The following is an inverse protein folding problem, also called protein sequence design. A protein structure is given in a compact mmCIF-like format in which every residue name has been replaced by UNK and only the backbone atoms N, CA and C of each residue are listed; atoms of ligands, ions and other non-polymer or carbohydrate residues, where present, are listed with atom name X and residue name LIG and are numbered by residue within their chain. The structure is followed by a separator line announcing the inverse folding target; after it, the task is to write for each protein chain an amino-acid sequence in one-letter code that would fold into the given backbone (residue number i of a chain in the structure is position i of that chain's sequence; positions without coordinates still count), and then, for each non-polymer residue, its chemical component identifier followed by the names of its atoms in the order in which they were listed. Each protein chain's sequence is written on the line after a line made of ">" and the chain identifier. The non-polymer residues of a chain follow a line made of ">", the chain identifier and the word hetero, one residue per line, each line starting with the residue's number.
data_IF_112905299807
#
_entry.id   IF_112905299807
#
_cell.length_a   1.000
_cell.length_b   1.000
_cell.length_c   1.000
_cell.angle_alpha   90.00
_cell.angle_beta   90.00
_cell.angle_gamma   90.00
#
_symmetry.space_group_name_H-M   'P 1'
#
loop_
_entity.id
_entity.type
_entity.pdbx_description
1 polymer ?
#
# COMPACT_ATOMS: atom_id res chain seq x y z
N UNK A 1 -3.31 -21.19 -16.41
CA UNK A 1 -3.95 -19.66 -15.67
C UNK A 1 -3.88 -18.26 -15.98
N UNK A 2 -4.83 -17.49 -16.15
CA UNK A 2 -4.25 -16.38 -16.90
C UNK A 2 -3.83 -15.78 -15.79
N UNK A 3 -2.57 -15.27 -16.78
CA UNK A 3 -1.60 -14.10 -15.96
C UNK A 3 -2.05 -12.59 -15.72
N UNK A 4 -2.23 -12.06 -14.57
CA UNK A 4 -3.02 -10.86 -14.14
C UNK A 4 -1.50 -9.67 -13.62
N UNK A 5 -1.64 -8.75 -14.60
CA UNK A 5 -0.57 -7.64 -13.99
C UNK A 5 -1.85 -6.46 -13.78
N UNK A 6 -3.08 -6.53 -13.10
CA UNK A 6 -3.86 -5.59 -12.28
C UNK A 6 -3.25 -5.56 -10.82
N UNK A 7 -3.29 -3.89 -10.69
CA UNK A 7 -2.59 -2.89 -10.18
C UNK A 7 -3.71 -3.44 -8.49
N UNK A 8 -4.39 -4.35 -8.08
CA UNK A 8 -4.62 -4.68 -6.87
C UNK A 8 -6.41 -5.13 -7.53
N UNK A 9 -6.76 -6.48 -6.98
CA UNK A 9 -6.11 -7.77 -6.23
C UNK A 9 -5.09 -7.84 -7.46
N UNK A 10 -3.99 -8.56 -7.10
CA UNK A 10 -2.58 -8.76 -8.30
C UNK A 10 -2.54 -10.13 -8.38
N UNK A 11 -1.42 -10.48 -9.00
CA UNK A 11 -1.05 -11.42 -8.67
C UNK A 11 -0.24 -12.19 -7.84
N UNK A 12 -0.78 -13.16 -6.89
CA UNK A 12 -0.21 -13.71 -5.62
C UNK A 12 0.67 -14.68 -6.05
N UNK A 13 1.69 -14.77 -4.68
CA UNK A 13 3.01 -16.09 -4.91
C UNK A 13 2.46 -17.46 -5.76
N UNK A 14 3.25 -18.12 -5.99
CA UNK A 14 2.93 -19.11 -6.61
C UNK A 14 3.54 -20.20 -5.57
N UNK A 15 3.83 -19.66 -4.62
CA UNK A 15 3.89 -20.53 -3.51
C UNK A 15 2.77 -20.83 -2.47
N UNK A 16 2.13 -20.00 -2.84
CA UNK A 16 0.49 -19.73 -1.82
C UNK A 16 -0.07 -21.49 -1.52
N UNK A 17 -0.43 -22.12 -2.85
CA UNK A 17 -1.17 -23.21 -2.77
C UNK A 17 -0.31 -24.22 -1.66
N UNK A 18 1.01 -24.27 -1.59
CA UNK A 18 1.80 -25.49 -0.76
C UNK A 18 1.57 -24.23 0.83
N UNK A 19 1.36 -22.87 0.91
CA UNK A 19 1.22 -22.75 2.09
C UNK A 19 -0.08 -22.62 2.80
N UNK A 20 -0.93 -22.82 1.94
CA UNK A 20 -2.18 -22.92 2.21
C UNK A 20 -2.88 -24.45 2.59
N UNK A 21 -2.24 -25.34 1.55
CA UNK A 21 -2.11 -26.95 2.32
C UNK A 21 -1.35 -27.10 3.99
N UNK A 22 -0.37 -26.12 3.96
CA UNK A 22 0.80 -26.28 5.64
C UNK A 22 -0.41 -25.74 6.32
N UNK A 23 -1.06 -24.74 6.20
CA UNK A 23 -1.68 -24.11 7.19
C UNK A 23 -3.10 -24.79 7.73
N UNK A 24 -3.79 -25.63 6.87
CA UNK A 24 -4.51 -26.43 7.16
C UNK A 24 -4.02 -27.71 8.10
N UNK A 25 -2.85 -27.59 7.56
CA UNK A 25 -1.73 -29.12 7.93
C UNK A 25 -1.51 -29.03 9.55
N UNK A 26 -1.31 -28.02 9.62
CA UNK A 26 -0.51 -27.15 10.81
C UNK A 26 -1.27 -26.83 12.08
N UNK A 27 -3.04 -26.87 11.65
CA UNK A 27 -4.19 -26.92 12.73
C UNK A 27 -4.67 -24.86 12.31
N UNK A 28 -3.42 -24.57 11.64
CA UNK A 28 -3.87 -22.79 11.89
C UNK A 28 -4.94 -22.47 11.17
N UNK A 29 -6.12 -22.87 10.56
CA UNK A 29 -7.22 -22.67 10.63
C UNK A 29 -8.25 -22.70 11.25
N UNK A 30 -7.75 -23.62 12.49
CA UNK A 30 -8.84 -23.88 13.43
C UNK A 30 -8.49 -23.18 15.12
N UNK A 31 -7.05 -22.29 14.83
CA UNK A 31 -6.63 -21.81 15.83
C UNK A 31 -7.09 -20.61 16.62
N UNK A 32 -7.39 -20.50 17.79
CA UNK A 32 -7.73 -19.91 18.35
C UNK A 32 -7.09 -18.94 18.72
N UNK A 33 -7.40 -17.15 18.21
CA UNK A 33 -6.86 -15.94 18.05
C UNK A 33 -6.06 -15.48 19.74
N UNK A 34 -6.52 -16.57 20.98
CA UNK A 34 -5.78 -16.51 22.32
C UNK A 34 -4.77 -17.43 22.72
N UNK A 35 -4.86 -18.65 21.63
CA UNK A 35 -3.64 -19.74 22.29
C UNK A 35 -2.22 -19.18 21.60
N UNK A 36 -1.81 -19.97 22.48
CA UNK A 36 -0.03 -19.64 21.95
C UNK A 36 0.31 -19.93 20.18
N UNK A 37 -0.63 -21.10 19.60
CA UNK A 37 -0.07 -20.38 18.31
C UNK A 37 -0.57 -19.51 17.44
N UNK A 38 -1.49 -18.64 17.84
CA UNK A 38 -1.82 -17.72 17.03
C UNK A 38 -0.68 -16.62 17.73
N UNK A 39 -0.08 -16.24 18.84
CA UNK A 39 0.38 -15.56 19.77
C UNK A 39 1.83 -15.64 19.25
N UNK A 40 2.28 -16.40 18.93
CA UNK A 40 3.30 -17.00 17.95
C UNK A 40 3.75 -16.65 16.91
N UNK A 41 2.44 -17.04 15.65
CA UNK A 41 2.32 -16.29 14.56
C UNK A 41 2.62 -14.85 14.23
N UNK A 42 1.32 -14.40 15.12
CA UNK A 42 2.06 -13.27 15.44
C UNK A 42 3.26 -12.63 15.53
N UNK A 43 3.78 -13.00 16.56
CA UNK A 43 4.87 -12.34 17.36
C UNK A 43 6.00 -12.30 16.24
N UNK A 44 6.10 -13.71 15.41
CA UNK A 44 7.42 -13.97 14.38
C UNK A 44 6.46 -13.11 12.85
N UNK A 45 5.26 -12.70 12.75
CA UNK A 45 5.00 -11.92 11.69
C UNK A 45 5.89 -10.59 12.47
N UNK A 46 5.83 -10.29 13.51
CA UNK A 46 6.11 -9.07 13.73
C UNK A 46 7.63 -8.70 13.27
N UNK A 47 8.32 -9.84 13.97
CA UNK A 47 9.81 -9.63 13.77
C UNK A 47 10.09 -9.93 12.21
N UNK A 48 9.79 -10.65 11.34
CA UNK A 48 9.81 -10.55 10.08
C UNK A 48 9.64 -8.63 9.53
N UNK A 49 8.69 -8.65 10.21
CA UNK A 49 8.27 -7.07 9.83
C UNK A 49 10.19 -6.08 10.18
N UNK A 50 10.40 -6.53 11.05
CA UNK A 50 11.59 -5.67 11.27
C UNK A 50 12.40 -6.25 11.01
N UNK A 51 12.89 -7.30 10.36
CA UNK A 51 14.38 -7.87 9.41
C UNK A 51 13.81 -7.53 8.06
N UNK A 52 12.75 -7.85 7.37
CA UNK A 52 12.49 -7.91 5.54
C UNK A 52 12.39 -6.74 5.44
N UNK A 53 11.24 -5.27 6.33
CA UNK A 53 10.84 -4.72 6.20
C UNK A 53 11.49 -3.23 6.87
N UNK A 54 12.98 -3.59 7.09
CA UNK A 54 13.32 -2.74 8.10
C UNK A 54 12.40 -1.74 9.38
N UNK A 55 11.67 -2.23 9.72
CA UNK A 55 10.41 -1.78 10.59
C UNK A 55 11.34 -1.19 12.01
N UNK A 56 11.34 0.17 12.44
CA UNK A 56 12.05 0.08 14.26
C UNK A 56 11.41 -0.52 15.00
N UNK A 57 12.13 -1.16 15.92
CA UNK A 57 11.29 -1.79 17.00
C UNK A 57 10.35 -1.39 17.90
N UNK A 58 10.38 0.01 18.41
CA UNK A 58 9.51 0.88 18.57
C UNK A 58 7.88 0.73 17.86
N UNK A 59 8.05 0.45 16.95
CA UNK A 59 6.56 0.77 16.20
C UNK A 59 5.34 -0.58 16.52
N UNK A 60 4.34 -0.84 16.22
CA UNK A 60 3.83 -1.69 17.03
C UNK A 60 2.94 -1.93 15.73
N UNK A 61 2.98 -2.63 15.03
CA UNK A 61 2.59 -4.20 13.52
C UNK A 61 0.85 -3.82 14.29
N UNK A 62 -0.50 -3.37 13.59
CA UNK A 62 -1.59 -4.01 14.05
C UNK A 62 -2.12 -5.12 12.31
N UNK A 63 -3.07 -5.51 12.97
CA UNK A 63 -4.22 -6.53 11.68
C UNK A 63 -5.63 -5.54 11.51
N UNK A 64 -6.14 -5.31 10.26
CA UNK A 64 -6.86 -5.14 10.14
C UNK A 64 -8.01 -5.42 8.65
N UNK A 65 -9.10 -5.39 8.60
CA UNK A 65 -9.84 -5.67 7.81
C UNK A 65 -9.02 -5.88 6.14
N UNK A 66 -8.70 -4.41 6.14
CA UNK A 66 -8.48 -3.78 5.03
C UNK A 66 -7.69 -2.28 4.58
N UNK A 67 -6.87 -1.72 3.94
CA UNK A 67 -6.72 -0.24 4.11
C UNK A 67 -7.63 0.79 4.14
N UNK A 68 -8.70 0.29 3.67
CA UNK A 68 -9.72 1.40 3.50
C UNK A 68 -10.50 1.18 5.43
N UNK A 69 -10.66 0.11 5.91
CA UNK A 69 -10.92 0.06 7.46
C UNK A 69 -9.70 1.61 8.58
N UNK A 70 -8.27 1.41 7.89
CA UNK A 70 -7.28 1.74 8.05
C UNK A 70 -7.83 3.29 8.03
N UNK A 71 -8.45 3.99 6.86
CA UNK A 71 -8.79 5.36 6.73
C UNK A 71 -9.87 5.42 8.00
N UNK A 72 -10.82 5.07 8.44
CA UNK A 72 -11.72 5.32 9.37
C UNK A 72 -11.04 5.40 10.76
N UNK A 73 -10.04 4.06 11.11
CA UNK A 73 -9.36 3.89 12.64
C UNK A 73 -8.19 4.99 12.54
N UNK A 74 -7.71 5.54 11.52
CA UNK A 74 -7.07 6.91 11.91
C UNK A 74 -7.76 7.89 12.14
N UNK A 75 -8.71 7.70 11.20
CA UNK A 75 -9.45 9.46 11.40
C UNK A 75 -10.48 9.63 13.24
N UNK A 76 -10.71 8.21 13.45
CA UNK A 76 -11.52 8.69 14.32
C UNK A 76 -10.76 8.56 15.84
N UNK A 77 -9.69 7.38 15.69
CA UNK A 77 -8.79 7.15 16.94
C UNK A 77 -7.81 7.96 17.27
N UNK A 78 -7.27 8.81 16.14
CA UNK A 78 -6.02 9.51 16.18
C UNK A 78 -6.30 10.53 16.03
N UNK A 79 -6.95 11.67 14.99
CA UNK A 79 -7.33 13.16 14.84
C UNK A 79 -8.12 13.49 16.09
N UNK A 80 -8.13 14.48 16.44
CA UNK A 80 -8.07 14.89 17.34
C UNK A 80 -8.63 16.43 17.44
N UNK A 81 -8.27 17.35 16.46
CA UNK A 81 -8.93 18.53 15.26
C UNK A 81 -9.57 18.47 14.36
N UNK A 82 -8.04 18.07 13.47
CA UNK A 82 -8.64 18.18 11.83
C UNK A 82 -7.49 17.51 11.32
N UNK A 83 -8.16 16.75 10.00
CA UNK A 83 -6.65 15.95 9.04
C UNK A 83 -5.96 17.38 8.03
N UNK A 84 -5.01 17.27 7.25
CA UNK A 84 -4.22 17.45 6.09
C UNK A 84 -3.85 16.93 5.43
N UNK A 85 -5.13 16.38 4.28
CA UNK A 85 -4.27 15.41 3.12
C UNK A 85 -4.04 15.96 1.81
N UNK A 86 -3.10 15.62 1.53
CA UNK A 86 -2.00 15.79 0.40
C UNK A 86 -1.90 14.47 -0.27
N UNK A 87 -2.91 14.89 -1.77
CA UNK A 87 -2.97 13.71 -2.24
C UNK A 87 -2.97 13.70 -3.88
N UNK A 88 -3.10 13.25 -4.72
CA UNK A 88 -2.78 13.66 -6.28
C UNK A 88 -3.99 12.88 -6.99
N UNK A 89 -5.01 12.04 -6.61
CA UNK A 89 -6.12 11.09 -7.34
C UNK A 89 -7.32 10.63 -6.23
N UNK A 90 -7.51 9.33 -6.72
CA UNK A 90 -8.51 9.08 -7.04
C UNK A 90 -8.68 8.82 -5.03
N UNK A 91 -7.49 7.38 -4.39
CA UNK A 91 -7.59 6.51 -3.62
C UNK A 91 -7.21 7.89 -2.12
N UNK A 92 -6.29 8.88 -2.37
CA UNK A 92 -6.28 9.73 -1.56
C UNK A 92 -7.21 10.75 -1.48
N UNK A 93 -8.41 11.24 -2.67
CA UNK A 93 -9.84 11.66 -2.25
C UNK A 93 -10.70 10.70 -0.97
N UNK A 94 -10.74 9.59 -1.56
CA UNK A 94 -11.44 8.68 -0.87
C UNK A 94 -10.55 8.88 0.56
N UNK A 95 -9.32 8.60 1.07
CA UNK A 95 -9.49 8.23 2.43
C UNK A 95 -9.46 10.18 3.42
N UNK A 96 -9.71 11.19 2.20
CA UNK A 96 -9.96 12.32 2.74
C UNK A 96 -11.51 12.85 2.64
N UNK A 97 -11.96 11.83 2.00
CA UNK A 97 -13.69 11.98 2.18
C UNK A 97 -14.58 11.11 3.45
N UNK A 98 -13.72 10.14 3.68
CA UNK A 98 -13.86 9.36 4.95
C UNK A 98 -13.50 10.58 6.20
N UNK A 99 -12.46 10.95 6.32
CA UNK A 99 -11.81 11.95 6.88
C UNK A 99 -12.92 12.78 7.13
N UNK A 100 -13.13 13.41 6.07
CA UNK A 100 -14.47 15.05 6.54
C UNK A 100 -16.21 14.42 7.19
N UNK A 101 -15.99 12.96 6.84
CA UNK A 101 -17.14 12.70 7.21
C UNK A 101 -17.22 12.19 9.00
N UNK A 102 -15.79 11.89 9.39
CA UNK A 102 -15.37 11.92 10.89
C UNK A 102 -15.27 13.43 11.56
N UNK A 103 -14.14 13.83 10.37
CA UNK A 103 -13.81 15.34 11.44
C UNK A 103 -14.08 16.15 10.44
N UNK A 104 -14.91 17.11 9.62
CA UNK A 104 -15.42 18.23 9.06
C UNK A 104 -14.34 19.32 8.79
N UNK A 105 -13.79 19.30 9.68
CA UNK A 105 -12.79 21.14 9.36
C UNK A 105 -11.61 19.96 8.38
N UNK A 106 -11.12 18.45 8.09
CA UNK A 106 -10.38 18.21 7.66
C UNK A 106 -10.33 18.72 6.15
N UNK A 107 -8.86 19.34 5.86
CA UNK A 107 -8.30 20.10 4.77
C UNK A 107 -7.69 19.22 3.83
N UNK A 108 -8.10 19.63 2.35
CA UNK A 108 -8.19 18.87 0.88
C UNK A 108 -6.76 19.65 0.50
N UNK A 109 -5.10 19.03 0.69
CA UNK A 109 -4.13 19.41 -0.11
C UNK A 109 -3.74 19.16 -1.34
N UNK A 110 -4.93 19.27 -2.63
CA UNK A 110 -4.51 18.52 -3.69
C UNK A 110 -3.87 19.14 -4.87
N UNK A 111 -3.01 17.89 -4.76
CA UNK A 111 -2.20 18.19 -5.88
C UNK A 111 -2.16 17.71 -7.70
N UNK A 112 -1.36 18.00 -8.46
CA UNK A 112 -1.78 17.40 -9.94
C UNK A 112 -1.40 16.49 -10.00
N UNK A 113 -1.86 15.09 -10.47
CA UNK A 113 -1.09 13.84 -10.76
C UNK A 113 0.36 14.36 -11.59
N UNK A 114 1.71 14.06 -11.24
CA UNK A 114 3.04 14.27 -11.73
C UNK A 114 3.49 15.34 -10.98
N UNK A 115 2.85 16.23 -9.91
CA UNK A 115 3.56 16.88 -9.26
C UNK A 115 4.45 16.54 -8.24
N UNK A 116 5.59 17.22 -8.09
CA UNK A 116 6.22 17.35 -6.55
C UNK A 116 5.92 17.84 -5.72
N UNK A 117 5.45 17.50 -4.16
CA UNK A 117 5.18 18.17 -3.38
C UNK A 117 6.10 19.39 -3.09
N UNK A 118 5.83 20.56 -3.35
CA UNK A 118 6.34 21.57 -2.70
C UNK A 118 6.27 21.62 -1.24
N UNK A 119 7.17 20.94 -0.55
CA UNK A 119 7.01 21.35 1.37
C UNK A 119 7.24 23.03 1.56
N UNK A 120 8.28 23.22 1.18
CA UNK A 120 8.34 24.89 1.77
C UNK A 120 7.19 25.56 1.73
N UNK A 121 6.69 25.41 0.19
CA UNK A 121 5.29 26.13 0.19
C UNK A 121 4.25 25.45 0.87
N UNK A 122 4.12 24.59 1.31
CA UNK A 122 3.28 23.88 2.45
C UNK A 122 3.04 24.76 3.60
N UNK A 123 1.40 24.68 3.70
CA UNK A 123 1.22 25.18 5.05
C UNK A 123 0.39 24.93 5.63
N UNK A 124 0.89 23.71 6.88
CA UNK A 124 0.03 22.99 7.55
C UNK A 124 -0.11 23.97 8.94
N UNK A 125 -1.41 24.35 9.36
CA UNK A 125 -1.63 25.34 10.46
C UNK A 125 -2.07 24.50 11.94
N UNK A 126 -2.24 25.23 12.90
CA UNK A 126 -2.07 24.52 13.93
C UNK A 126 -3.66 23.80 14.32
N UNK A 127 -4.64 24.16 13.71
CA UNK A 127 -5.70 23.84 13.63
C UNK A 127 -5.76 21.90 12.92
N UNK A 128 -4.94 21.85 12.54
CA UNK A 128 -4.39 20.35 12.02
C UNK A 128 -3.75 19.47 12.52
N UNK A 129 -3.55 18.68 12.81
CA UNK A 129 -3.05 17.45 14.00
C UNK A 129 -2.80 16.39 13.90
N UNK A 130 -3.17 16.18 12.74
CA UNK A 130 -2.16 15.03 11.46
C UNK A 130 -2.53 15.23 9.83
N UNK A 131 -1.08 14.92 9.29
CA UNK A 131 -0.47 15.30 8.26
C UNK A 131 -1.00 13.38 7.39
N UNK A 132 -1.94 13.68 6.58
CA UNK A 132 -2.67 12.43 5.76
C UNK A 132 -1.38 12.58 3.96
N UNK A 133 -0.75 11.33 3.54
CA UNK A 133 -0.20 11.27 2.81
C UNK A 133 -0.59 10.04 1.82
N UNK A 134 -0.91 10.55 0.74
CA UNK A 134 -1.04 9.35 -0.42
C UNK A 134 0.29 8.81 -0.65
N UNK A 135 1.38 7.84 -0.78
CA UNK A 135 2.20 8.25 -0.92
C UNK A 135 2.56 7.00 -2.22
N UNK A 136 1.62 6.28 -2.59
CA UNK A 136 1.74 5.79 -4.14
C UNK A 136 -0.02 5.84 -4.60
N UNK A 137 -0.10 6.52 -5.24
CA UNK A 137 -1.88 7.07 -5.94
C UNK A 137 -1.79 5.91 -7.18
N UNK A 138 -2.30 4.81 -6.98
CA UNK A 138 -2.66 3.70 -7.60
C UNK A 138 -3.50 4.43 -8.70
N UNK A 139 -4.43 4.88 -8.75
CA UNK A 139 -5.39 5.52 -9.52
C UNK A 139 -4.17 6.17 -11.00
N UNK A 140 -3.46 6.78 -10.83
CA UNK A 140 -2.74 7.58 -11.72
C UNK A 140 -1.50 7.20 -11.63
N UNK A 141 -0.67 6.49 -10.92
CA UNK A 141 0.83 6.05 -10.93
C UNK A 141 1.42 6.96 -10.49
N UNK A 142 0.95 8.15 -9.45
CA UNK A 142 1.75 9.04 -9.12
C UNK A 142 2.60 8.37 -7.78
N UNK A 143 3.69 8.76 -7.12
CA UNK A 143 4.66 8.11 -6.13
C UNK A 143 5.29 9.55 -5.27
N UNK A 144 5.01 9.60 -4.08
CA UNK A 144 5.71 10.61 -3.26
C UNK A 144 6.51 9.77 -2.84
N UNK A 145 8.42 10.36 -3.20
CA UNK A 145 9.55 10.39 -3.00
C UNK A 145 9.65 10.17 -1.09
N UNK A 146 10.68 9.47 -0.82
CA UNK A 146 11.16 8.93 0.70
C UNK A 146 11.45 10.40 1.30
N UNK A 147 12.43 10.99 0.40
CA UNK A 147 13.21 12.24 0.67
C UNK A 147 11.71 13.31 0.53
N UNK A 148 11.19 13.31 0.42
CA UNK A 148 9.82 14.25 0.06
C UNK A 148 9.00 14.36 1.82
N UNK A 149 8.76 12.98 1.88
CA UNK A 149 8.05 12.87 3.09
C UNK A 149 9.11 12.89 4.24
N UNK A 150 10.34 12.39 4.33
CA UNK A 150 11.66 13.38 5.15
C UNK A 150 11.54 14.56 5.10
N UNK A 151 11.68 15.79 4.18
CA UNK A 151 11.51 16.94 4.41
C UNK A 151 10.23 17.19 5.09
N UNK A 152 8.98 16.74 5.20
CA UNK A 152 7.59 17.17 5.55
C UNK A 152 7.83 17.04 6.78
N UNK A 153 8.44 15.31 7.40
CA UNK A 153 8.60 15.54 8.82
C UNK A 153 9.68 16.54 9.32
N UNK A 154 10.58 16.36 8.63
CA UNK A 154 11.60 18.00 9.24
C UNK A 154 11.01 19.17 9.25
N UNK A 155 9.79 19.27 8.17
CA UNK A 155 9.08 20.47 8.66
C UNK A 155 8.05 20.91 9.61
N UNK A 156 8.13 19.45 9.73
CA UNK A 156 6.47 19.85 10.79
C UNK A 156 6.60 18.55 11.66
N UNK A 157 7.78 18.69 12.78
CA UNK A 157 7.99 17.32 13.85
C UNK A 157 7.20 17.32 14.73
N UNK A 158 6.09 18.14 14.96
CA UNK A 158 5.15 17.70 16.09
C UNK A 158 3.70 17.41 15.88
N UNK A 159 3.83 17.35 14.13
CA UNK A 159 2.63 16.67 13.59
C UNK A 159 2.46 15.19 13.73
N UNK A 160 1.21 14.70 13.83
CA UNK A 160 1.58 12.89 13.25
C UNK A 160 1.26 12.91 11.87
N UNK A 161 2.30 12.20 10.91
CA UNK A 161 1.85 11.67 9.77
C UNK A 161 1.74 10.74 9.60
N UNK A 162 0.33 10.38 8.70
CA UNK A 162 0.13 9.14 8.32
C UNK A 162 0.45 8.84 7.16
N UNK A 163 0.56 7.78 6.60
CA UNK A 163 0.87 7.71 5.39
C UNK A 163 0.41 6.17 4.20
N UNK A 164 -0.27 6.19 3.54
CA UNK A 164 -1.15 5.66 2.75
C UNK A 164 -0.02 4.46 1.64
N UNK A 165 0.26 3.63 2.35
CA UNK A 165 1.44 2.81 0.97
C UNK A 165 0.50 1.21 0.60
N UNK A 166 -0.35 1.17 0.57
CA UNK A 166 -1.47 0.53 0.18
C UNK A 166 -0.27 -0.67 -1.14
N UNK A 167 -0.05 0.62 -1.98
CA UNK A 167 0.02 -0.12 -3.31
C UNK A 167 2.04 -0.23 -3.46
N UNK A 168 2.50 -0.14 -2.13
CA UNK A 168 3.95 0.17 -2.01
C UNK A 168 4.67 -0.26 -0.86
N UNK A 169 4.71 -1.13 0.00
CA UNK A 169 4.63 -1.62 1.06
C UNK A 169 5.20 -2.71 0.90
N UNK A 170 5.94 -3.55 0.97
CA UNK A 170 6.69 -4.65 0.73
C UNK A 170 7.29 -4.77 -0.71
N UNK A 171 7.17 -3.76 -1.81
CA UNK A 171 7.95 -3.45 -2.55
C UNK A 171 8.79 -2.20 -2.65
N UNK A 172 8.46 -1.41 -2.13
CA UNK A 172 9.23 0.40 -2.26
C UNK A 172 10.29 -0.06 -0.95
N UNK A 173 11.71 0.17 -0.53
CA UNK A 173 12.01 0.82 0.49
C UNK A 173 11.70 1.90 1.43
N UNK A 174 11.01 1.46 2.67
CA UNK A 174 10.26 2.82 3.46
C UNK A 174 11.11 3.39 4.54
N UNK A 175 10.98 4.20 4.77
CA UNK A 175 12.29 4.91 6.02
C UNK A 175 11.08 4.99 6.56
N UNK A 176 10.49 4.02 7.81
CA UNK A 176 9.25 4.52 8.42
C UNK A 176 9.93 5.51 9.74
N UNK A 177 10.97 6.16 9.73
CA UNK A 177 11.45 7.24 10.90
C UNK A 177 10.92 8.81 10.51
N UNK A 178 10.23 8.61 8.97
CA UNK A 178 9.66 9.78 8.51
C UNK A 178 8.35 10.24 8.90
N UNK A 179 7.23 9.21 9.34
CA UNK A 179 6.10 8.88 9.78
C UNK A 179 5.74 8.11 10.65
N UNK A 180 4.26 8.84 11.47
CA UNK A 180 4.42 8.07 12.58
C UNK A 180 3.15 6.82 12.24
N UNK A 181 2.56 6.73 11.30
CA UNK A 181 1.57 5.53 10.97
C UNK A 181 1.68 5.49 9.61
N UNK A 182 1.85 4.08 9.39
CA UNK A 182 1.79 3.56 8.18
C UNK A 182 1.00 2.68 7.74
N UNK A 183 -0.06 2.25 6.84
CA UNK A 183 -0.58 1.47 6.42
C UNK A 183 -0.69 0.37 4.99
N UNK A 184 -1.26 -0.25 4.80
CA UNK A 184 -1.64 -0.89 3.64
C UNK A 184 -2.33 -2.35 3.52
N UNK A 185 -2.85 -3.09 2.99
CA UNK A 185 -3.53 -3.98 2.29
C UNK A 185 -2.93 -5.03 1.47
N UNK A 186 -2.79 -6.10 1.75
CA UNK A 186 -2.05 -7.61 1.53
C UNK A 186 -2.44 -8.18 -0.23
N UNK A 187 -3.03 -7.54 -0.67
CA UNK A 187 -3.75 -7.99 -2.34
C UNK A 187 -2.79 -7.01 -3.44
N UNK A 188 -1.85 -6.62 -3.03
CA UNK A 188 -0.91 -5.64 -3.43
C UNK A 188 0.79 -5.92 -3.96
N UNK A 189 1.52 -5.21 -3.29
CA UNK A 189 3.27 -5.85 -3.01
C UNK A 189 3.19 -6.59 -2.16
N UNK A 190 2.49 -7.25 -0.95
CA UNK A 190 2.96 -8.42 -0.63
C UNK A 190 2.01 -9.27 -1.03
N UNK A 191 1.35 -9.48 -2.07
CA UNK A 191 0.95 -10.82 -3.46
C UNK A 191 0.31 -11.48 -2.67
N UNK A 192 -1.12 -11.41 -1.51
CA UNK A 192 -2.12 -12.12 -1.00
C UNK A 192 -3.51 -12.02 -1.79
N UNK A 193 -4.37 -13.04 -1.22
CA UNK A 193 -5.53 -12.66 -1.14
C UNK A 193 -5.83 -11.46 -0.65
N UNK A 194 -6.94 -11.03 -0.88
CA UNK A 194 -7.71 -9.36 -0.38
C UNK A 194 -8.36 -9.84 0.88
N UNK A 195 -8.53 -9.14 2.01
CA UNK A 195 -8.94 -9.49 3.53
C UNK A 195 -8.18 -9.27 4.73
N UNK A 196 -7.02 -8.89 4.34
CA UNK A 196 -6.00 -8.69 5.48
C UNK A 196 -4.83 -6.86 5.43
N UNK A 197 -5.95 -5.79 6.06
CA UNK A 197 -5.04 -4.97 6.96
C UNK A 197 -4.25 -5.12 7.47
N UNK A 198 -2.83 -3.85 7.04
CA UNK A 198 -1.32 -3.65 7.81
C UNK A 198 -1.94 -2.23 8.54
N UNK A 199 -1.68 -2.15 9.82
CA UNK A 199 -1.39 -0.55 10.33
C UNK A 199 -0.41 -0.61 11.41
N UNK A 200 0.69 0.20 10.64
CA UNK A 200 1.98 0.00 11.67
C UNK A 200 1.83 1.55 12.63
N UNK A 201 2.18 1.61 13.42
CA UNK A 201 2.07 2.25 14.74
C UNK A 201 2.69 3.18 15.79
N UNK A 202 3.90 4.06 15.82
CA UNK A 202 4.81 4.82 16.34
C UNK A 202 4.45 5.16 18.14
N UNK A 203 5.32 5.27 18.54
CA UNK A 203 4.94 6.00 19.82
C UNK A 203 4.43 6.69 20.31
N UNK A 204 4.70 7.90 19.19
CA UNK A 204 3.88 9.41 19.36
C UNK A 204 2.74 9.16 18.94
N UNK A 205 1.93 8.14 17.74
CA UNK A 205 0.81 8.11 17.34
C UNK A 205 0.29 6.98 18.81
N UNK A 206 0.92 6.17 19.28
CA UNK A 206 0.12 5.51 20.51
C UNK A 206 -0.13 6.67 21.75
N UNK A 207 0.80 7.21 22.14
CA UNK A 207 0.49 8.08 23.22
C UNK A 207 -0.77 9.25 22.97
N UNK A 208 -0.61 9.83 21.56
CA UNK A 208 -1.88 10.46 21.19
C UNK A 208 -3.14 9.86 20.98
N UNK A 209 -3.20 8.66 20.80
CA UNK A 209 -4.38 7.44 20.88
C UNK A 209 -4.71 7.16 22.36
N UNK A 210 -3.89 7.70 23.26
CA UNK A 210 -4.08 6.91 24.65
C UNK A 210 -4.34 8.66 25.17
N UNK A 211 -3.99 9.80 24.76
CA UNK A 211 -4.30 10.87 25.51
C UNK A 211 -6.08 11.55 24.54
N UNK A 212 -6.19 10.72 23.46
CA UNK A 212 -8.22 11.12 22.94
C UNK A 212 -8.53 10.06 23.60
N UNK A 213 -8.31 8.85 24.26
CA UNK A 213 -9.00 7.90 24.95
C UNK A 213 -10.57 6.97 24.11
N UNK A 214 -10.74 7.29 22.76
CA UNK A 214 -11.40 7.05 22.16
C UNK A 214 -11.73 4.90 22.13
N UNK A 215 -12.66 4.66 22.62
CA UNK A 215 -13.10 3.60 22.65
C UNK A 215 -14.46 3.02 22.31
N UNK A 216 -14.95 3.91 21.27
CA UNK A 216 -16.28 3.73 20.88
C UNK A 216 -16.51 2.84 19.98
N UNK A 217 -15.75 2.07 19.18
CA UNK A 217 -16.09 1.13 18.20
C UNK A 217 -15.50 -0.13 18.23
N UNK A 218 -15.80 -0.97 17.77
CA UNK A 218 -15.18 -2.41 17.47
C UNK A 218 -13.57 -2.41 17.12
N UNK A 219 -13.30 -1.54 16.37
CA UNK A 219 -12.14 -1.38 15.84
C UNK A 219 -11.58 -0.15 16.54
N UNK A 220 -11.69 0.35 17.29
CA UNK A 220 -10.83 1.62 18.15
C UNK A 220 -9.39 1.21 18.39
N UNK A 221 -8.89 2.08 17.62
CA UNK A 221 -7.16 2.07 17.90
C UNK A 221 -7.09 1.16 19.01
N UNK A 222 -7.57 2.07 21.02
CA UNK A 222 -7.10 1.70 21.98
C UNK A 222 -6.99 0.74 21.97
N UNK A 223 -8.31 -0.03 21.46
CA UNK A 223 -8.53 -1.77 22.03
C UNK A 223 -7.31 -2.63 21.33
N UNK A 224 -7.24 -2.24 20.40
CA UNK A 224 -5.93 -2.78 18.87
C UNK A 224 -4.78 -2.53 20.03
N UNK A 225 -4.74 -1.66 20.14
CA UNK A 225 -3.30 -1.60 20.90
C UNK A 225 -3.14 -2.49 22.67
N UNK A 226 -4.04 -2.28 23.04
CA UNK A 226 -4.39 -2.93 24.22
C UNK A 226 -3.93 -4.81 24.39
N UNK A 227 -4.57 -4.83 23.13
CA UNK A 227 -4.72 -6.62 22.52
C UNK A 227 -2.96 -7.08 21.71
N UNK A 228 -2.45 -6.05 20.92
CA UNK A 228 -1.16 -6.05 20.49
C UNK A 228 -0.10 -6.10 21.69
N UNK A 229 -0.02 -5.51 22.92
CA UNK A 229 1.32 -5.79 23.75
C UNK A 229 1.01 -7.50 23.75
N UNK A 230 0.12 -8.14 24.14
CA UNK A 230 0.17 -9.65 24.36
C UNK A 230 0.14 -10.55 22.79
N UNK A 231 0.65 -9.97 21.87
CA UNK A 231 0.25 -10.60 20.33
C UNK A 231 -1.17 -10.98 19.87
N UNK A 232 -2.33 -10.05 20.89
CA UNK A 232 -3.40 -10.29 20.28
C UNK A 232 -4.03 -9.76 19.54
N UNK A 233 -5.37 -9.82 18.40
CA UNK A 233 -6.03 -9.01 18.39
C UNK A 233 -7.30 -8.70 19.49
N UNK A 234 -8.52 -7.96 19.44
CA UNK A 234 -8.90 -7.33 19.72
C UNK A 234 -10.39 -7.75 19.40
N UNK A 235 -10.28 -8.31 18.05
CA UNK A 235 -11.70 -9.08 17.56
C UNK A 235 -11.07 -9.84 17.16
N UNK A 236 -11.87 -11.57 16.56
CA UNK A 236 -11.20 -12.81 15.55
C UNK A 236 -10.85 -12.35 14.46
N UNK A 237 -9.58 -11.96 13.96
CA UNK A 237 -9.11 -11.61 12.87
C UNK A 237 -9.00 -12.60 11.85
N UNK A 238 -8.37 -11.90 10.48
CA UNK A 238 -8.11 -13.27 9.34
C UNK A 238 -7.11 -13.96 9.76
N UNK A 239 -7.02 -14.76 10.97
CA UNK A 239 -5.95 -15.81 10.55
C UNK A 239 -4.95 -16.74 10.08
N UNK A 240 -5.81 -17.02 9.01
CA UNK A 240 -5.55 -17.02 7.58
C UNK A 240 -4.27 -16.45 6.88
N UNK A 241 -4.71 -15.00 6.43
CA UNK A 241 -4.56 -13.78 6.28
C UNK A 241 -2.51 -13.78 7.08
N UNK A 242 -2.96 -13.50 7.89
CA UNK A 242 -2.13 -13.42 9.09
C UNK A 242 -0.72 -14.72 8.41
N UNK A 243 -1.16 -15.65 8.51
CA UNK A 243 -0.31 -16.86 8.29
C UNK A 243 0.04 -17.13 7.00
N UNK A 244 -0.90 -16.52 6.28
CA UNK A 244 0.05 -16.22 4.43
C UNK A 244 0.99 -15.17 4.69
N UNK A 245 0.48 -14.34 5.18
CA UNK A 245 1.53 -12.75 5.55
C UNK A 245 2.76 -13.23 6.04
N UNK A 246 2.88 -13.96 6.71
CA UNK A 246 4.08 -14.60 7.76
C UNK A 246 5.08 -15.73 7.03
N UNK A 247 4.30 -16.41 6.20
CA UNK A 247 4.99 -17.27 5.24
C UNK A 247 5.58 -16.45 4.00
N UNK A 248 5.14 -15.64 3.25
CA UNK A 248 5.47 -14.67 2.16
C UNK A 248 6.85 -13.55 2.43
N UNK A 249 6.77 -13.88 4.00
CA UNK A 249 7.85 -12.55 4.41
C UNK A 249 9.06 -13.41 4.89
N UNK A 250 8.85 -14.46 5.42
CA UNK A 250 10.00 -15.54 5.35
C UNK A 250 10.58 -15.44 4.14
N UNK A 251 9.89 -16.35 3.17
CA UNK A 251 10.60 -16.00 1.40
C UNK A 251 10.84 -14.76 1.08
N UNK A 252 10.77 -13.61 1.66
CA UNK A 252 11.14 -12.36 1.16
C UNK A 252 12.64 -12.38 1.28
N UNK A 253 13.01 -11.65 0.02
CA UNK A 253 14.19 -11.26 0.58
C UNK A 253 14.39 -9.44 1.02
N UNK A 254 15.25 -9.15 2.05
CA UNK A 254 15.26 -7.74 2.36
C UNK A 254 14.79 -6.53 1.57
N UNK A 255 14.41 -5.86 1.68
CA UNK A 255 13.00 -4.77 1.21
C UNK A 255 14.06 -3.95 -0.10
N UNK A 256 15.31 -3.82 0.63
CA UNK A 256 16.32 -3.27 -0.70
C UNK A 256 16.50 -3.91 -1.80
N UNK A 257 16.72 -5.21 -1.75
CA UNK A 257 16.97 -6.07 -2.53
C UNK A 257 15.49 -6.36 -3.62
N UNK A 258 14.79 -6.29 -3.22
CA UNK A 258 13.24 -6.11 -3.56
C UNK A 258 13.24 -4.54 -4.14
N UNK A 259 13.29 -3.79 -3.51
CA UNK A 259 12.72 -2.42 -4.43
C UNK A 259 14.11 -2.07 -5.67
N UNK A 260 15.14 -2.33 -5.39
CA UNK A 260 16.17 -2.66 -6.43
C UNK A 260 15.54 -3.40 -7.87
N UNK A 261 15.63 -4.43 -7.56
CA UNK A 261 14.77 -5.62 -8.35
C UNK A 261 13.63 -4.96 -9.23
N UNK A 262 12.76 -4.27 -8.54
CA UNK A 262 11.78 -3.87 -8.88
C UNK A 262 11.48 -2.17 -9.80
N UNK A 263 12.53 -1.65 -8.97
CA UNK A 263 13.45 -0.36 -9.85
C UNK A 263 13.63 -0.86 -10.91
N UNK A 264 14.58 -1.65 -11.32
CA UNK A 264 15.29 -2.36 -12.39
C UNK A 264 14.30 -2.54 -13.69
N UNK A 265 13.54 -3.36 -13.30
CA UNK A 265 12.21 -4.05 -13.70
C UNK A 265 11.26 -3.10 -14.09
N UNK A 266 10.61 -1.57 -13.94
CA UNK A 266 10.26 -0.53 -14.28
C UNK A 266 10.69 -0.23 -15.05
N UNK A 267 12.16 0.15 -15.21
CA UNK A 267 12.89 1.08 -16.37
C UNK A 267 12.29 0.33 -17.65
N UNK A 268 12.55 -0.97 -17.68
CA UNK A 268 12.65 -2.33 -18.98
C UNK A 268 11.11 -2.11 -19.38
N UNK A 269 10.33 -2.16 -18.56
CA UNK A 269 9.09 -1.53 -18.41
C UNK A 269 8.40 -0.03 -19.39
N UNK A 270 8.99 0.40 -18.84
CA UNK A 270 9.17 2.28 -19.55
C UNK A 270 9.77 1.96 -20.51
N UNK A 271 11.08 1.54 -20.95
CA UNK A 271 11.81 1.76 -22.27
C UNK A 271 10.41 1.00 -23.42
N UNK A 272 10.19 0.19 -22.70
CA UNK A 272 8.93 -1.23 -23.49
C UNK A 272 8.09 -0.04 -24.27
N UNK A 273 7.20 0.42 -23.34
CA UNK A 273 6.01 1.55 -23.30
C UNK A 273 6.49 2.90 -24.29
N UNK A 274 7.93 3.46 -23.77
CA UNK A 274 8.18 4.59 -24.23
C UNK A 274 8.82 4.51 -26.47
N UNK A 275 8.66 3.14 -26.40
CA UNK A 275 9.13 2.71 -28.04
C UNK A 275 8.36 1.68 -28.12
N UNK A 276 6.76 2.02 -27.99
CA UNK A 276 5.76 1.75 -28.91
C UNK A 276 4.98 2.43 -29.27
N UNK A 277 4.49 2.75 -30.31
CA UNK A 277 4.13 4.17 -30.93
C UNK A 277 2.31 3.97 -30.57
N UNK A 278 1.83 4.96 -29.90
CA UNK A 278 0.70 5.72 -30.09
C UNK A 278 0.24 5.21 -28.04
N UNK A 279 1.26 4.90 -27.58
CA UNK A 279 1.52 4.83 -26.15
C UNK A 279 2.39 6.21 -25.27
N UNK A 280 1.84 6.42 -24.32
CA UNK A 280 2.88 7.70 -23.37
C UNK A 280 2.61 7.19 -22.10
N UNK A 281 3.51 7.51 -20.87
CA UNK A 281 3.33 7.36 -19.55
C UNK A 281 2.26 8.44 -19.27
N UNK A 282 1.14 8.15 -18.58
CA UNK A 282 0.16 8.80 -17.85
C UNK A 282 1.04 9.99 -17.27
N UNK A 283 1.81 9.54 -16.30
CA UNK A 283 3.24 10.49 -15.40
C UNK A 283 3.69 11.15 -16.30
N UNK A 284 4.00 12.03 -16.54
CA UNK A 284 5.37 12.78 -17.53
C UNK A 284 6.22 12.71 -16.93
N UNK A 285 6.23 13.20 -15.14
CA UNK A 285 7.77 13.82 -14.78
C UNK A 285 8.16 12.29 -13.97
N UNK A 286 9.20 12.19 -14.34
CA UNK A 286 9.89 10.88 -13.94
C UNK A 286 10.06 10.76 -12.49
N UNK A 287 10.35 11.77 -11.65
CA UNK A 287 10.68 11.88 -10.52
C UNK A 287 9.12 11.64 -9.53
N UNK A 288 7.96 11.73 -9.97
CA UNK A 288 6.78 11.42 -9.34
C UNK A 288 6.05 9.84 -9.86
N UNK A 289 6.92 9.06 -10.91
CA UNK A 289 6.25 7.83 -11.18
C UNK A 289 6.54 6.56 -10.25
N UNK A 290 5.31 5.92 -10.03
CA UNK A 290 5.32 4.79 -9.60
C UNK A 290 6.19 3.58 -9.72
N UNK A 291 7.36 3.26 -8.77
CA UNK A 291 7.99 2.10 -9.01
C UNK A 291 6.84 1.09 -9.14
N UNK A 292 5.90 0.95 -8.33
CA UNK A 292 5.36 -0.59 -8.45
C UNK A 292 3.96 -0.43 -9.19
N UNK A 293 3.55 0.54 -9.69
CA UNK A 293 2.46 0.29 -10.66
C UNK A 293 2.69 1.19 -11.52
N UNK A 294 2.85 0.82 -13.27
CA UNK A 294 2.87 1.64 -14.62
C UNK A 294 1.79 1.77 -14.86
N UNK A 295 1.25 3.24 -15.11
CA UNK A 295 0.83 3.55 -16.03
C UNK A 295 0.32 4.59 -17.24
N UNK A 296 -0.11 4.03 -18.53
CA UNK A 296 0.35 3.95 -20.03
C UNK A 296 -0.99 4.89 -20.16
N UNK A 297 -1.31 5.62 -21.06
CA UNK A 297 -1.88 6.62 -21.85
C UNK A 297 -2.00 6.49 -23.34
N UNK A 298 -3.20 6.48 -23.61
CA UNK A 298 -3.21 6.21 -25.20
C UNK A 298 -4.77 6.55 -26.19
N UNK A 299 -4.71 6.50 -27.35
CA UNK A 299 -5.94 6.60 -27.76
C UNK A 299 -7.40 5.36 -27.19
N UNK A 300 -8.80 5.76 -27.07
CA UNK A 300 -8.97 4.81 -26.63
C UNK A 300 -9.52 3.28 -27.13
N UNK A 301 -9.36 3.44 -28.63
CA UNK A 301 -9.49 2.54 -29.60
C UNK A 301 -7.86 1.30 -29.40
N UNK A 302 -6.83 2.20 -29.22
CA UNK A 302 -5.35 1.32 -28.88
C UNK A 302 -5.52 0.69 -27.66
N UNK A 303 -5.76 1.58 -26.25
CA UNK A 303 -6.37 0.91 -25.11
C UNK A 303 -7.10 -0.48 -25.18
N UNK A 304 -8.21 -0.59 -25.89
CA UNK A 304 -9.32 -1.43 -26.37
C UNK A 304 -8.27 -2.68 -26.76
N UNK A 305 -7.75 -2.35 -28.04
CA UNK A 305 -7.13 -2.93 -28.53
C UNK A 305 -6.11 -4.01 -27.80
N UNK A 306 -4.77 -3.46 -27.39
CA UNK A 306 -4.18 -4.17 -26.29
C UNK A 306 -4.36 -4.33 -25.12
N UNK A 307 -5.43 -4.54 -24.72
CA UNK A 307 -6.55 -4.90 -23.77
C UNK A 307 -6.79 -6.28 -24.45
N UNK A 308 -7.40 -6.82 -25.38
CA UNK A 308 -7.99 -7.77 -25.84
C UNK A 308 -6.68 -8.56 -26.52
N UNK A 309 -5.97 -7.67 -27.29
CA UNK A 309 -4.72 -8.76 -27.60
C UNK A 309 -3.74 -9.52 -26.37
N UNK A 310 -3.67 -8.67 -25.19
CA UNK A 310 -3.11 -9.38 -24.31
C UNK A 310 -3.95 -10.38 -23.89
N UNK A 311 -5.51 -10.43 -23.29
CA UNK A 311 -6.35 -10.88 -22.88
C UNK A 311 -5.84 -12.82 -23.93
N UNK A 312 -5.77 -12.58 -25.38
CA UNK A 312 -5.70 -13.52 -26.57
C UNK A 312 -4.06 -14.36 -25.77
N UNK A 313 -3.68 -13.68 -25.61
CA UNK A 313 -2.12 -14.23 -25.05
C UNK A 313 -2.20 -14.49 -23.56
N UNK A 314 -3.18 -15.01 -22.99
CA UNK A 314 -3.29 -15.03 -21.09
C UNK A 314 -3.10 -14.13 -20.44
N UNK A 315 -3.08 -13.38 -20.69
CA UNK A 315 -2.77 -11.68 -19.95
C UNK A 315 -3.86 -10.71 -19.90
N UNK A 316 -3.45 -10.15 -18.38
CA UNK A 316 -5.04 -9.15 -17.96
C UNK A 316 -3.93 -8.08 -17.59
N UNK A 317 -4.24 -7.22 -18.17
CA UNK A 317 -3.82 -5.37 -18.06
C UNK A 317 -5.09 -5.18 -16.88
N UNK A 318 -4.42 -4.21 -16.07
CA UNK A 318 -4.90 -3.22 -15.29
C UNK A 318 -5.93 -2.30 -16.16
N UNK A 319 -7.31 -1.88 -16.02
CA UNK A 319 -8.01 -1.09 -16.82
C UNK A 319 -7.73 0.62 -15.98
N UNK A 320 -7.58 1.93 -16.66
CA UNK A 320 -7.50 2.72 -16.26
C UNK A 320 -8.34 3.00 -15.43
N UNK A 321 -8.54 3.85 -14.25
CA UNK A 321 -9.10 4.26 -13.30
C UNK A 321 -9.93 5.75 -13.37
N UNK A 322 -11.48 5.33 -13.01
CA UNK A 322 -12.41 6.67 -13.09
C UNK A 322 -12.45 7.08 -14.19
N UNK A 323 -11.94 8.66 -14.69
CA UNK A 323 -12.05 9.48 -15.57
C UNK A 323 -10.79 8.50 -17.07
N UNK A 324 -9.92 7.84 -16.09
CA UNK A 324 -8.94 7.59 -17.24
C UNK A 324 -9.29 6.16 -17.34
N UNK A 325 -10.74 5.81 -17.71
CA UNK A 325 -10.66 4.28 -17.63
C UNK A 325 -10.48 3.70 -19.38
N UNK A 326 -11.35 4.78 -20.16
CA UNK A 326 -11.09 4.70 -21.57
C UNK A 326 -9.80 4.82 -22.13
N UNK A 327 -9.02 5.94 -21.31
CA UNK A 327 -7.69 6.60 -22.24
C UNK A 327 -6.71 5.71 -21.57
N UNK A 328 -6.52 5.25 -20.83
CA UNK A 328 -5.50 4.65 -20.29
C UNK A 328 -5.26 2.65 -19.64
N UNK A 329 -3.96 2.29 -19.63
CA UNK A 329 -4.50 0.94 -18.55
C UNK A 329 -3.20 0.93 -17.67
N UNK A 330 -2.98 0.24 -16.55
CA UNK A 330 -2.11 0.01 -15.41
C UNK A 330 -1.43 -1.09 -15.72
N UNK A 331 -0.31 -1.27 -15.64
CA UNK A 331 0.94 -2.50 -15.14
C UNK A 331 1.03 -2.49 -13.72
N UNK A 332 0.75 -3.70 -12.70
CA UNK A 332 1.46 -3.92 -11.20
C UNK A 332 3.12 -4.47 -11.44
N UNK A 333 3.38 -3.99 -11.07
CA UNK A 333 5.18 -4.23 -10.86
C UNK A 333 5.08 -4.62 -9.23
N UNK A 334 4.52 -5.54 -9.12
CA UNK A 334 4.61 -5.97 -7.82
C UNK A 334 5.95 -7.23 -7.63
N UNK A 335 6.35 -7.88 -6.51
CA UNK A 335 7.14 -8.80 -6.37
C UNK A 335 6.93 -10.15 -6.56
N UNK A 336 5.68 -10.45 -6.59
CA UNK A 336 4.86 -11.66 -6.67
C UNK A 336 4.66 -11.68 -8.19
N UNK A 337 4.76 -11.13 -8.80
CA UNK A 337 5.03 -11.61 -10.80
C UNK A 337 6.07 -11.50 -10.88
N UNK A 338 6.54 -12.77 -11.59
CA UNK A 338 8.09 -13.34 -11.77
C UNK A 338 8.63 -12.19 -13.11
N UNK A 339 10.14 -12.40 -13.29
CA UNK A 339 10.76 -12.01 -14.19
C UNK A 339 10.62 -12.25 -15.20
N UNK A 340 9.94 -13.87 -15.59
CA UNK A 340 9.94 -14.37 -16.98
C UNK A 340 8.27 -13.58 -17.49
N UNK A 341 7.49 -13.81 -16.50
CA UNK A 341 5.92 -13.10 -16.95
C UNK A 341 6.17 -11.76 -16.97
N UNK A 342 6.96 -10.97 -16.74
CA UNK A 342 6.96 -9.26 -17.20
C UNK A 342 7.92 -9.39 -18.27
N UNK A 343 8.93 -10.36 -18.62
CA UNK A 343 9.69 -9.88 -19.83
C UNK A 343 8.48 -10.95 -20.84
N UNK A 344 7.77 -11.60 -20.62
CA UNK A 344 6.87 -12.21 -21.41
C UNK A 344 5.71 -10.94 -21.81
N UNK A 345 5.48 -9.90 -21.01
CA UNK A 345 4.47 -9.11 -20.67
C UNK A 345 5.11 -7.65 -21.95
N UNK A 346 7.13 -7.38 -21.44
CA UNK A 346 7.24 -6.75 -22.32
C UNK A 346 7.52 -6.93 -23.86
N UNK A 347 7.81 -8.27 -23.91
CA UNK A 347 8.09 -9.08 -25.39
C UNK A 347 6.14 -8.78 -26.28
N UNK A 348 5.47 -8.81 -25.51
CA UNK A 348 4.15 -8.87 -25.86
C UNK A 348 3.84 -6.78 -26.56
N UNK A 349 4.38 -5.94 -25.29
CA UNK A 349 3.93 -4.48 -25.32
C UNK A 349 4.83 -4.18 -26.65
N UNK A 350 6.30 -4.86 -27.18
CA UNK A 350 7.21 -4.40 -28.25
C UNK A 350 6.79 -4.95 -29.46
N UNK A 351 5.71 -5.72 -29.09
CA UNK A 351 4.87 -6.39 -30.95
C UNK A 351 3.45 -5.60 -31.17
N UNK A 352 3.63 -4.63 -30.36
CA UNK A 352 1.75 -4.25 -30.21
C UNK A 352 2.47 -3.08 -31.45
#
# INVERSE_FOLDING_TARGET
>A
MKLTFAPGPSKVYDKLPQYMQEAYEEGVLSANHRSAVFMDMYQETETLFREKLHLPDSYKLLFTSSATENWEIISQSVVEQAGYHIFSGSFGKKWLDYAKHIEPKTFAHKIAPGEVIDVDALQVGNEYDLIAITQNETSNATQVRMDVIDAVRKKYPNKIIAVDTTSSMGGVKLDFHAADIWYASVQKCFGLPAGLGILLVSPDAIAKVDRKGERGRYNSLSFMLENAQSYQTHYTPNVFGIYLLKRVLQDLEEIQHVDAGLRSRMRKLEDAVANTAGFRMLVQNPETRSTTVLAVEGKEEMIVRIKKEAEKEGMQLGSGYGPLKSSSFRIANFPAITESEIEKLIGFIKAF
#
